data_IF_729367174638
#
_entry.id   IF_729367174638
#
_cell.length_a   1.000
_cell.length_b   1.000
_cell.length_c   1.000
_cell.angle_alpha   90.00
_cell.angle_beta   90.00
_cell.angle_gamma   90.00
#
_symmetry.space_group_name_H-M   'P 1'
#
loop_
_entity.id
_entity.type
_entity.pdbx_description
1 polymer ?
#
# COMPACT_ATOMS: atom_id res chain seq x y z
N UNK A 1 1.41 -11.54 -33.25
CA UNK A 1 0.56 -10.33 -32.50
C UNK A 1 0.17 -10.64 -31.73
N UNK A 2 0.41 -10.76 -30.35
CA UNK A 2 0.00 -10.85 -28.88
C UNK A 2 -0.78 -9.50 -28.42
N UNK A 3 -1.91 -9.33 -28.47
CA UNK A 3 -2.79 -8.46 -27.93
C UNK A 3 -2.20 -8.37 -26.46
N UNK A 4 -1.69 -7.21 -26.41
CA UNK A 4 -2.01 -6.67 -24.52
C UNK A 4 -2.91 -6.31 -24.16
N UNK A 5 -4.10 -6.92 -23.75
CA UNK A 5 -5.21 -6.55 -22.64
C UNK A 5 -4.15 -6.26 -21.63
N UNK A 6 -4.62 -4.50 -21.91
CA UNK A 6 -4.22 -4.27 -20.35
C UNK A 6 -4.93 -4.64 -19.63
N UNK A 7 -4.16 -5.21 -18.33
CA UNK A 7 -5.01 -5.43 -17.09
C UNK A 7 -6.33 -4.33 -17.20
N UNK A 8 -7.64 -4.90 -16.70
CA UNK A 8 -8.35 -3.78 -16.31
C UNK A 8 -8.27 -3.52 -14.80
N UNK A 9 -7.03 -2.22 -14.34
CA UNK A 9 -7.00 -1.89 -13.57
C UNK A 9 -7.47 -1.53 -12.51
N UNK A 10 -8.46 -0.91 -12.92
CA UNK A 10 -9.74 0.32 -12.20
C UNK A 10 -10.80 -0.61 -11.60
N UNK A 11 -11.02 -1.41 -12.34
CA UNK A 11 -11.64 -2.79 -11.37
C UNK A 11 -11.54 -3.60 -10.34
N UNK A 12 -10.02 -3.82 -10.81
CA UNK A 12 -8.94 -4.92 -9.74
C UNK A 12 -8.85 -3.84 -8.62
N UNK A 13 -8.69 -2.83 -8.73
CA UNK A 13 -8.43 -1.83 -7.50
C UNK A 13 -9.46 -1.53 -6.71
N UNK A 14 -10.83 -1.10 -7.71
CA UNK A 14 -11.64 -1.43 -6.48
C UNK A 14 -12.38 -2.21 -5.89
N UNK A 15 -11.95 -3.11 -6.51
CA UNK A 15 -12.70 -4.60 -5.96
C UNK A 15 -11.12 -5.04 -4.37
N UNK A 16 -10.16 -5.04 -5.15
CA UNK A 16 -9.28 -5.08 -3.76
C UNK A 16 -9.67 -4.18 -2.80
N UNK A 17 -10.32 -2.91 -2.83
CA UNK A 17 -10.56 -1.61 -1.78
C UNK A 17 -11.64 -2.12 -0.89
N UNK A 18 -12.32 -2.60 -2.01
CA UNK A 18 -13.72 -3.32 -1.39
C UNK A 18 -14.15 -4.80 -0.49
N UNK A 19 -12.37 -5.25 -0.72
CA UNK A 19 -12.77 -6.93 0.17
C UNK A 19 -12.86 -6.22 1.93
N UNK A 20 -13.35 -7.04 3.14
CA UNK A 20 -13.69 -6.77 4.01
C UNK A 20 -11.94 -6.81 5.15
N UNK A 21 -10.81 -7.04 4.64
CA UNK A 21 -9.47 -7.40 5.58
C UNK A 21 -9.35 -6.01 4.84
N UNK A 22 -9.14 -5.06 3.78
CA UNK A 22 -8.65 -4.12 2.98
C UNK A 22 -9.19 -3.41 4.35
N UNK A 23 -10.58 -3.23 4.12
CA UNK A 23 -11.07 -1.94 4.66
C UNK A 23 -10.81 -1.83 6.02
N UNK A 24 -10.50 -3.16 7.12
CA UNK A 24 -10.16 -3.32 7.98
C UNK A 24 -8.92 -2.81 8.70
N UNK A 25 -7.94 -3.44 7.73
CA UNK A 25 -6.17 -2.20 7.45
C UNK A 25 -6.48 -0.92 7.46
N UNK A 26 -7.32 -0.40 6.33
CA UNK A 26 -7.25 1.37 6.16
C UNK A 26 -7.90 1.80 7.10
N UNK A 27 -9.13 0.61 8.51
CA UNK A 27 -9.53 1.77 9.45
C UNK A 27 -9.34 3.05 9.99
N UNK A 28 -8.19 2.87 10.47
CA UNK A 28 -7.38 3.72 11.70
C UNK A 28 -7.03 5.32 10.55
N UNK A 29 -6.27 5.34 9.23
CA UNK A 29 -6.40 6.30 8.59
C UNK A 29 -7.75 7.14 8.86
N UNK A 30 -7.36 8.88 9.12
CA UNK A 30 -8.19 9.80 8.88
C UNK A 30 -8.53 9.97 7.46
N UNK A 31 -9.64 10.99 7.38
CA UNK A 31 -10.08 11.03 6.54
C UNK A 31 -9.42 11.92 5.78
N UNK A 32 -9.42 12.16 3.82
CA UNK A 32 -9.00 13.22 3.24
C UNK A 32 -7.08 12.80 3.27
N UNK A 33 -6.49 11.50 3.59
CA UNK A 33 -5.63 11.08 3.31
C UNK A 33 -5.22 10.70 1.93
N UNK A 34 -4.42 10.94 0.77
CA UNK A 34 -4.10 10.65 -0.47
C UNK A 34 -3.02 9.97 -0.72
N UNK A 35 -3.25 8.91 -1.29
CA UNK A 35 -2.39 7.22 -1.32
C UNK A 35 -2.92 7.71 -3.13
N UNK A 36 -1.38 7.71 -3.73
CA UNK A 36 -1.32 7.86 -5.10
C UNK A 36 -0.98 6.20 -5.56
N UNK A 37 -1.79 6.14 -6.69
CA UNK A 37 -1.56 4.92 -7.40
C UNK A 37 -1.17 4.86 -8.97
N UNK A 38 0.49 4.59 -9.22
CA UNK A 38 0.79 4.84 -10.74
C UNK A 38 0.80 3.65 -11.65
N UNK A 39 0.11 3.72 -12.35
CA UNK A 39 0.46 2.15 -13.22
C UNK A 39 1.25 2.33 -14.25
N UNK A 40 2.23 1.34 -14.41
CA UNK A 40 3.40 1.51 -15.71
C UNK A 40 2.63 1.97 -17.16
N UNK A 41 1.72 1.79 -17.34
CA UNK A 41 0.82 2.65 -18.41
C UNK A 41 1.04 4.13 -18.58
N UNK A 42 1.48 4.44 -17.18
CA UNK A 42 1.47 5.84 -16.82
C UNK A 42 0.14 6.67 -16.32
N UNK A 43 -0.91 5.32 -16.35
CA UNK A 43 -1.99 6.15 -15.83
C UNK A 43 -2.10 6.29 -14.12
N UNK A 44 -2.76 7.18 -13.35
CA UNK A 44 -2.56 7.24 -11.92
C UNK A 44 -4.13 7.68 -11.31
N UNK A 45 -4.58 7.10 -10.26
CA UNK A 45 -5.15 7.41 -9.31
C UNK A 45 -5.20 7.18 -8.02
N UNK A 46 -5.88 7.87 -7.11
CA UNK A 46 -5.90 8.15 -5.95
C UNK A 46 -6.89 7.03 -4.90
N UNK A 47 -6.36 6.69 -4.31
CA UNK A 47 -6.92 6.28 -3.19
C UNK A 47 -7.13 7.08 -1.65
N UNK A 48 -8.43 7.42 -1.61
CA UNK A 48 -8.44 8.27 -0.55
C UNK A 48 -9.41 7.86 0.65
N UNK A 49 -10.02 8.66 1.64
CA UNK A 49 -10.46 8.03 2.55
C UNK A 49 -11.82 9.14 2.92
N UNK A 50 -13.37 9.16 2.75
CA UNK A 50 -14.37 9.86 3.12
C UNK A 50 -15.07 9.22 3.64
N UNK A 51 -15.76 9.97 4.76
CA UNK A 51 -16.78 9.80 5.00
C UNK A 51 -16.21 8.42 5.98
N UNK A 52 -14.96 8.50 6.96
CA UNK A 52 -14.60 6.90 7.13
C UNK A 52 -14.58 5.59 6.27
N UNK A 53 -14.74 5.72 5.45
CA UNK A 53 -14.30 4.67 4.06
C UNK A 53 -13.33 4.84 2.69
N UNK A 54 -12.60 3.88 2.93
CA UNK A 54 -11.51 3.87 1.34
C UNK A 54 -12.74 4.02 -0.07
N UNK A 55 -11.98 5.18 -0.90
CA UNK A 55 -12.32 5.40 -1.96
C UNK A 55 -11.54 5.18 -2.92
N UNK A 56 -11.74 5.07 -4.43
CA UNK A 56 -10.52 5.10 -5.50
C UNK A 56 -11.41 5.96 -6.43
N UNK A 57 -10.30 7.37 -6.31
CA UNK A 57 -10.79 8.65 -7.78
C UNK A 57 -9.93 7.96 -8.55
N UNK A 58 -10.85 8.37 -9.69
CA UNK A 58 -10.13 8.02 -11.18
C UNK A 58 -9.53 9.50 -11.54
N UNK A 59 -8.61 9.96 -10.74
CA UNK A 59 -7.63 11.06 -11.09
C UNK A 59 -6.17 10.84 -10.12
N UNK A 60 -5.03 11.55 -10.89
CA UNK A 60 -4.10 11.61 -9.84
C UNK A 60 -3.89 12.30 -8.35
N UNK A 61 -2.95 11.87 -7.33
CA UNK A 61 -3.18 12.55 -6.40
C UNK A 61 -2.60 13.67 -6.70
N UNK A 62 -2.90 14.82 -5.77
CA UNK A 62 -2.68 16.49 -5.75
C UNK A 62 -1.51 16.28 -4.37
N UNK A 63 -1.60 15.89 -3.62
CA UNK A 63 -0.73 16.14 -2.09
C UNK A 63 -0.88 14.68 -2.17
N UNK A 64 -0.57 13.13 -2.34
CA UNK A 64 -0.07 12.36 -1.75
C UNK A 64 0.60 12.49 -0.54
N UNK A 65 0.74 11.58 0.67
CA UNK A 65 1.07 11.26 1.81
C UNK A 65 2.29 10.16 1.40
N UNK A 66 1.58 9.21 0.56
CA UNK A 66 2.26 8.17 -0.17
C UNK A 66 2.05 7.86 -1.71
N UNK A 67 2.46 7.14 -2.35
CA UNK A 67 2.63 6.74 -3.71
C UNK A 67 3.15 5.44 -4.08
N UNK A 68 2.31 4.84 -4.59
CA UNK A 68 3.05 2.98 -5.37
C UNK A 68 2.84 3.04 -6.55
N UNK A 69 4.03 2.99 -7.08
CA UNK A 69 4.05 2.40 -8.55
C UNK A 69 3.76 0.87 -9.01
N UNK A 70 2.70 0.37 -9.61
CA UNK A 70 2.51 -0.91 -9.13
C UNK A 70 2.46 -1.38 -10.67
N UNK A 71 3.15 -2.19 -10.82
CA UNK A 71 3.76 -3.05 -12.77
C UNK A 71 2.57 -3.70 -12.63
N UNK A 72 2.16 -4.41 -14.05
CA UNK A 72 1.47 -5.17 -14.00
C UNK A 72 1.44 -6.75 -13.47
N UNK A 73 2.85 -7.43 -13.55
CA UNK A 73 2.60 -8.05 -12.16
C UNK A 73 2.05 -8.44 -11.16
N UNK A 74 2.55 -7.49 -9.89
CA UNK A 74 1.85 -6.94 -9.12
C UNK A 74 0.49 -7.06 -8.79
N UNK A 75 -0.46 -5.96 -9.82
CA UNK A 75 -1.40 -5.86 -10.14
C UNK A 75 -1.95 -7.19 -10.63
N UNK A 76 -1.73 -7.65 -10.85
CA UNK A 76 -2.57 -9.29 -11.50
C UNK A 76 -2.03 -10.47 -9.96
N UNK A 77 -0.70 -10.82 -9.20
CA UNK A 77 -0.96 -11.20 -8.18
C UNK A 77 -1.87 -10.12 -7.13
N UNK A 78 -2.05 -9.58 -6.61
CA UNK A 78 -2.76 -8.45 -5.75
C UNK A 78 -3.72 -9.06 -6.41
N UNK A 79 -4.75 -9.57 -7.57
CA UNK A 79 -6.00 -9.51 -8.11
C UNK A 79 -6.25 -11.12 -7.29
N UNK A 80 -5.00 -12.17 -7.64
CA UNK A 80 -5.46 -13.38 -7.41
C UNK A 80 -5.00 -13.99 -6.08
N UNK A 81 -4.47 -12.63 -5.18
CA UNK A 81 -4.25 -13.42 -3.54
C UNK A 81 -5.40 -12.85 -3.09
N UNK A 82 -5.86 -14.39 -2.43
CA UNK A 82 -7.00 -13.99 -1.23
C UNK A 82 -6.53 -14.48 0.22
N UNK A 83 -7.04 -13.93 0.90
CA UNK A 83 -7.28 -13.88 2.35
C UNK A 83 -8.01 -12.77 2.91
N UNK A 84 -8.77 -14.00 4.01
CA UNK A 84 -9.37 -13.23 5.27
C UNK A 84 -8.59 -12.55 6.54
N UNK A 85 -7.09 -12.89 6.57
CA UNK A 85 -6.25 -12.45 7.34
C UNK A 85 -5.48 -11.21 6.99
N UNK A 86 -5.60 -10.25 7.83
CA UNK A 86 -5.07 -9.25 7.67
C UNK A 86 -3.38 -8.84 8.00
N UNK A 87 -2.85 -9.79 8.59
CA UNK A 87 -1.17 -9.84 8.74
C UNK A 87 -0.90 -10.66 7.90
N UNK A 88 -1.70 -11.79 6.70
CA UNK A 88 -1.27 -12.43 5.91
C UNK A 88 -1.30 -11.36 4.39
N UNK A 89 -2.23 -10.57 4.41
CA UNK A 89 -2.62 -9.78 3.30
C UNK A 89 -0.92 -8.32 3.77
N UNK A 90 -0.87 -7.86 4.76
CA UNK A 90 0.13 -7.06 4.99
C UNK A 90 1.43 -7.82 4.45
N UNK A 91 2.01 -8.61 5.19
CA UNK A 91 3.16 -9.78 3.81
C UNK A 91 2.80 -10.02 2.81
N UNK A 92 1.81 -10.38 2.44
CA UNK A 92 2.03 -10.37 0.57
C UNK A 92 2.00 -8.96 -0.03
N UNK A 93 1.50 -7.65 0.38
CA UNK A 93 1.90 -6.23 -0.01
C UNK A 93 2.88 -6.16 0.34
N UNK A 94 3.61 -6.36 1.85
CA UNK A 94 5.45 -6.14 2.03
C UNK A 94 5.87 -7.08 1.07
N UNK A 95 5.84 -7.79 0.42
CA UNK A 95 6.55 -9.32 0.07
C UNK A 95 6.83 -8.46 -1.61
N UNK A 96 5.42 -8.03 -1.74
CA UNK A 96 5.35 -7.19 -3.82
C UNK A 96 6.75 -5.71 -3.54
N UNK A 97 6.83 -5.27 -2.15
CA UNK A 97 7.77 -4.09 -2.14
C UNK A 97 9.30 -4.41 -2.50
N UNK A 98 9.41 -5.76 -1.42
CA UNK A 98 10.65 -6.48 -1.87
C UNK A 98 10.87 -7.17 -3.04
N UNK A 99 10.38 -7.45 -4.04
CA UNK A 99 10.06 -8.74 -5.05
C UNK A 99 11.94 -8.32 -5.63
N UNK A 100 12.02 -9.32 -5.78
CA UNK A 100 13.18 -9.23 -7.00
C UNK A 100 12.78 -9.41 -8.33
N UNK A 101 11.46 -9.70 -8.86
CA UNK A 101 10.84 -9.44 -10.54
C UNK A 101 10.71 -8.29 -10.33
N UNK A 102 11.51 -7.14 -11.10
CA UNK A 102 10.37 -5.66 -11.35
C UNK A 102 9.39 -5.69 -12.05
N UNK A 103 8.86 -6.91 -12.23
CA UNK A 103 7.41 -7.08 -13.11
C UNK A 103 6.44 -7.46 -12.12
N UNK A 104 6.88 -7.43 -10.85
CA UNK A 104 6.05 -7.64 -9.36
C UNK A 104 6.59 -6.99 -8.60
N UNK A 105 7.32 -5.65 -8.40
CA UNK A 105 7.99 -5.42 -7.83
C UNK A 105 7.38 -3.74 -7.52
N UNK A 106 6.16 -3.74 -6.28
CA UNK A 106 6.33 -2.42 -6.30
C UNK A 106 7.12 -0.93 -5.90
N UNK A 107 6.95 -0.08 -6.24
CA UNK A 107 7.87 1.08 -5.60
C UNK A 107 7.24 1.90 -5.04
N UNK A 108 7.58 1.80 -3.48
CA UNK A 108 6.98 2.95 -2.65
C UNK A 108 7.52 4.01 -2.85
N UNK A 109 7.03 5.38 -2.80
CA UNK A 109 7.55 7.23 -2.41
C UNK A 109 6.96 7.39 -1.77
N UNK A 110 7.30 8.14 -0.56
CA UNK A 110 6.61 8.41 0.87
C UNK A 110 6.92 9.96 1.07
N UNK A 111 5.78 10.90 0.86
CA UNK A 111 6.13 12.33 0.66
C UNK A 111 5.48 12.94 2.20
N UNK A 112 5.11 11.78 2.80
CA UNK A 112 4.73 12.37 4.60
C UNK A 112 6.00 12.16 5.80
N UNK A 113 6.03 12.54 6.43
CA UNK A 113 7.02 12.95 7.55
C UNK A 113 6.34 11.59 8.71
N UNK A 114 7.29 10.87 9.39
CA UNK A 114 7.06 10.39 10.37
C UNK A 114 5.78 10.93 11.17
N UNK A 115 6.10 12.25 12.03
CA UNK A 115 4.80 12.65 12.87
C UNK A 115 3.55 12.61 11.88
N UNK A 116 3.61 13.18 10.22
CA UNK A 116 2.18 13.47 9.55
C UNK A 116 1.21 11.17 9.76
N UNK A 117 2.63 10.73 9.15
CA UNK A 117 2.39 8.90 9.66
C UNK A 117 1.55 8.85 10.47
N UNK A 118 2.31 8.89 11.71
CA UNK A 118 1.57 8.65 12.88
C UNK A 118 0.11 9.55 13.35
N UNK A 119 0.61 10.84 13.07
CA UNK A 119 -1.08 11.89 12.82
C UNK A 119 -2.46 11.41 12.26
N UNK A 120 -1.49 11.13 10.85
CA UNK A 120 -3.14 10.36 9.94
C UNK A 120 -3.04 9.08 10.29
N UNK A 121 -2.66 8.22 10.83
CA UNK A 121 -3.05 6.71 11.19
C UNK A 121 -2.59 5.91 10.65
N UNK A 122 -1.27 6.01 10.26
CA UNK A 122 -0.80 4.98 8.87
C UNK A 122 0.15 4.24 9.92
N UNK A 123 0.45 4.40 10.92
CA UNK A 123 1.28 3.36 12.15
C UNK A 123 0.17 2.82 12.76
N UNK A 124 -0.97 3.08 12.89
CA UNK A 124 -1.85 2.25 13.58
C UNK A 124 -2.32 1.34 13.03
N UNK A 125 -2.07 1.05 11.51
CA UNK A 125 -2.72 -0.04 11.07
C UNK A 125 -1.94 -1.25 11.01
N UNK A 126 -0.25 -0.96 11.59
CA UNK A 126 0.69 -2.21 11.76
C UNK A 126 0.28 -3.09 12.75
N UNK A 127 -0.22 -2.74 14.26
CA UNK A 127 -0.86 -3.92 14.61
C UNK A 127 -2.05 -4.36 14.56
N UNK A 128 -2.56 -3.81 13.68
CA UNK A 128 -4.05 -4.77 12.88
C UNK A 128 -3.54 -5.75 12.75
N UNK A 129 -2.08 -6.01 11.66
CA UNK A 129 -1.88 -7.62 11.35
C UNK A 129 -1.39 -8.47 12.58
N UNK A 130 -1.50 -8.23 13.32
CA UNK A 130 -1.63 -9.10 14.25
C UNK A 130 -0.10 -9.96 14.74
N UNK A 131 -0.14 -10.92 15.37
CA UNK A 131 1.46 -11.30 15.58
C UNK A 131 2.08 -12.18 14.64
N UNK A 132 1.23 -12.37 13.28
CA UNK A 132 1.92 -12.91 11.89
C UNK A 132 2.43 -12.20 11.84
N UNK A 133 1.85 -10.60 10.90
CA UNK A 133 2.94 -9.43 10.74
C UNK A 133 4.04 -9.02 11.56
N UNK A 134 4.06 -8.78 12.80
CA UNK A 134 4.78 -8.68 14.02
C UNK A 134 5.76 -9.75 13.86
N UNK A 135 5.76 -10.82 13.91
CA UNK A 135 6.69 -11.75 13.50
C UNK A 135 7.41 -11.86 12.04
N UNK A 136 6.70 -11.59 11.15
CA UNK A 136 7.29 -11.41 9.84
C UNK A 136 8.18 -10.11 9.90
N UNK A 137 7.77 -8.75 10.13
CA UNK A 137 8.57 -7.65 10.67
C UNK A 137 9.66 -8.37 11.60
N UNK A 138 9.70 -8.34 12.64
CA UNK A 138 11.05 -8.82 13.32
C UNK A 138 11.91 -9.88 12.21
N UNK A 139 11.48 -10.26 11.60
CA UNK A 139 12.80 -11.17 10.94
C UNK A 139 13.00 -10.46 9.56
N UNK A 140 12.33 -9.05 9.16
CA UNK A 140 12.84 -8.02 8.65
C UNK A 140 14.17 -7.29 9.00
N UNK A 141 13.89 -7.05 10.48
CA UNK A 141 14.77 -6.36 11.44
C UNK A 141 13.69 -5.28 12.33
N UNK A 142 12.12 -5.33 11.77
CA UNK A 142 11.38 -4.43 12.28
C UNK A 142 10.68 -4.64 13.47
N UNK A 143 11.25 -5.64 14.07
CA UNK A 143 10.92 -6.21 15.54
C UNK A 143 9.82 -4.98 16.32
N UNK A 144 10.26 -4.12 15.85
CA UNK A 144 9.17 -2.90 17.00
C UNK A 144 8.98 -1.50 16.28
N UNK A 145 7.83 -0.92 17.10
CA UNK A 145 7.60 0.19 16.09
C UNK A 145 8.45 1.14 16.32
N UNK A 146 9.56 1.01 17.04
CA UNK A 146 10.74 2.26 16.88
C UNK A 146 11.55 1.68 15.68
N UNK A 147 11.97 0.75 15.88
CA UNK A 147 12.51 0.17 14.60
C UNK A 147 11.58 0.43 13.18
N UNK A 148 10.46 0.50 13.22
CA UNK A 148 10.03 0.70 11.78
C UNK A 148 9.69 2.15 11.59
N UNK A 149 9.67 3.00 12.58
CA UNK A 149 9.36 4.70 12.74
C UNK A 149 10.74 5.28 12.42
N UNK A 150 12.12 4.44 12.83
CA UNK A 150 13.43 4.42 12.25
C UNK A 150 13.65 4.31 10.65
N UNK A 151 13.06 2.86 10.53
CA UNK A 151 13.10 2.79 9.40
C UNK A 151 12.65 3.77 7.92
N UNK A 152 11.15 4.15 8.58
CA UNK A 152 10.32 5.37 7.63
C UNK A 152 11.22 6.30 7.48
N UNK A 153 11.84 7.01 8.41
CA UNK A 153 12.97 8.19 8.32
C UNK A 153 13.76 7.99 7.47
N UNK A 154 14.32 7.14 7.32
CA UNK A 154 15.70 7.04 6.49
C UNK A 154 15.39 6.71 4.87
N UNK A 155 13.99 5.70 4.68
CA UNK A 155 13.45 6.33 3.37
C UNK A 155 13.10 7.38 2.52
N UNK A 156 12.48 8.27 3.66
CA UNK A 156 12.18 10.29 3.18
C UNK A 156 13.74 10.66 3.21
N UNK A 157 14.68 10.40 3.77
CA UNK A 157 15.93 11.20 3.42
C UNK A 157 16.71 10.75 2.40
N UNK A 158 16.48 8.95 1.93
CA UNK A 158 17.12 8.88 0.77
C UNK A 158 16.16 8.86 -0.75
N UNK A 159 14.78 9.95 -0.39
CA UNK A 159 13.87 10.34 -1.25
C UNK A 159 14.20 11.33 -1.47
N UNK A 160 14.54 12.38 -0.85
CA UNK A 160 15.04 13.71 -1.36
C UNK A 160 16.05 13.85 -2.43
#
# INVERSE_FOLDING_TARGET
MSEHQSPDWLPTLNEFLARPVVRKGLSPLKDSIEIGVTLSSGESVTITKEKGQPTLINRPAEKPDMGFSIPPGALAAIKEFETEDLGQMAIFLFGLLTDADPNRKMVPKLNIGVIGLVTKGYLATIPLGGATLMKYLATKGFGSLGAIKNAISRLREGSK
#
